data_IF_225267113857
#
_entry.id   IF_225267113857
#
_cell.length_a   1.000
_cell.length_b   1.000
_cell.length_c   1.000
_cell.angle_alpha   90.00
_cell.angle_beta   90.00
_cell.angle_gamma   90.00
#
_symmetry.space_group_name_H-M   'P 1'
#
loop_
_entity.id
_entity.type
_entity.pdbx_description
1 polymer ?
#
# COMPACT_ATOMS: atom_id res chain seq x y z
N UNK A 1 -21.58 -8.83 -12.74
CA UNK A 1 -21.21 -7.80 -11.58
C UNK A 1 -19.78 -8.43 -10.76
N UNK A 2 -18.60 -8.39 -10.83
CA UNK A 2 -17.46 -8.85 -10.03
C UNK A 2 -17.88 -8.51 -8.46
N UNK A 3 -17.71 -9.73 -7.98
CA UNK A 3 -18.05 -9.50 -6.38
C UNK A 3 -16.54 -8.27 -5.92
N UNK A 4 -17.25 -7.52 -5.10
CA UNK A 4 -16.15 -6.95 -4.28
C UNK A 4 -15.14 -7.65 -3.70
N UNK A 5 -13.19 -7.67 -3.95
CA UNK A 5 -12.37 -7.77 -3.06
C UNK A 5 -12.71 -7.32 -1.49
N UNK A 6 -12.73 -5.71 -1.40
CA UNK A 6 -12.99 -5.25 -0.22
C UNK A 6 -13.82 -4.33 -0.93
N UNK A 7 -15.20 -3.67 0.52
CA UNK A 7 -15.82 -3.02 0.65
C UNK A 7 -16.27 -1.99 1.94
N UNK A 8 -15.96 -0.84 1.53
CA UNK A 8 -16.55 -0.09 2.80
C UNK A 8 -17.60 0.44 2.27
N UNK A 9 -18.69 1.21 3.51
CA UNK A 9 -20.02 1.40 3.61
C UNK A 9 -20.28 2.42 4.28
N UNK A 10 -20.56 3.85 4.02
CA UNK A 10 -20.16 4.64 5.40
C UNK A 10 -19.19 4.52 6.49
N UNK A 11 -18.49 4.18 5.88
CA UNK A 11 -17.08 3.90 7.60
C UNK A 11 -16.53 5.09 8.03
N UNK A 12 -17.17 5.42 9.19
CA UNK A 12 -16.43 6.81 9.37
C UNK A 12 -15.62 6.38 11.12
N UNK A 13 -14.78 7.03 11.43
CA UNK A 13 -13.54 6.87 12.57
C UNK A 13 -12.85 7.91 12.92
N UNK A 14 -12.99 7.87 14.13
CA UNK A 14 -12.32 8.60 15.49
C UNK A 14 -11.53 8.31 16.12
N UNK A 15 -10.26 8.71 16.62
CA UNK A 15 -9.31 8.51 17.26
C UNK A 15 -9.85 8.85 18.76
N UNK A 16 -9.52 7.87 19.76
CA UNK A 16 -10.06 7.96 21.20
C UNK A 16 -9.40 9.34 21.61
N UNK A 17 -9.98 10.17 22.28
CA UNK A 17 -10.02 11.65 22.58
C UNK A 17 -9.72 12.75 21.56
N UNK A 18 -10.47 12.58 19.98
CA UNK A 18 -10.12 12.98 19.03
C UNK A 18 -11.30 14.23 18.83
N UNK A 19 -11.42 15.07 18.63
CA UNK A 19 -12.83 15.86 18.39
C UNK A 19 -13.83 15.86 16.91
N UNK A 20 -13.10 15.55 16.15
CA UNK A 20 -13.53 15.26 14.66
C UNK A 20 -13.01 13.87 14.13
N UNK A 21 -14.09 13.14 13.17
CA UNK A 21 -13.57 12.03 12.55
C UNK A 21 -12.43 12.08 11.57
N UNK A 22 -11.63 11.43 11.29
CA UNK A 22 -10.44 11.36 10.78
C UNK A 22 -11.15 10.42 9.24
N UNK A 23 -11.62 9.42 9.49
CA UNK A 23 -12.62 8.72 8.43
C UNK A 23 -14.14 9.37 8.50
N UNK A 24 -14.68 9.54 7.40
CA UNK A 24 -16.20 10.54 7.70
C UNK A 24 -16.93 10.24 6.34
N UNK A 25 -17.92 9.01 6.91
CA UNK A 25 -18.70 8.63 6.07
C UNK A 25 -18.38 8.42 4.49
N UNK A 26 -17.03 7.06 4.80
CA UNK A 26 -15.99 7.00 3.61
C UNK A 26 -16.69 5.59 2.98
N UNK A 27 -16.79 5.70 1.50
CA UNK A 27 -17.39 4.46 0.51
C UNK A 27 -16.07 4.44 -0.30
N UNK A 28 -15.37 2.81 -0.21
CA UNK A 28 -14.80 2.63 -1.20
C UNK A 28 -14.76 1.47 -1.52
N UNK A 29 -14.85 0.84 -2.76
CA UNK A 29 -14.69 -0.59 -3.28
C UNK A 29 -13.82 -0.83 -4.44
N UNK A 30 -13.18 -1.92 -3.87
CA UNK A 30 -12.02 -2.52 -4.97
C UNK A 30 -12.40 -4.10 -5.31
N UNK A 31 -12.52 -4.27 -6.58
CA UNK A 31 -12.78 -5.63 -7.06
C UNK A 31 -12.16 -6.10 -8.03
N UNK A 32 -11.36 -7.16 -8.06
CA UNK A 32 -10.51 -8.07 -8.91
C UNK A 32 -9.96 -7.07 -10.00
N UNK A 33 -8.82 -7.21 -10.29
CA UNK A 33 -8.23 -6.59 -11.31
C UNK A 33 -7.99 -4.81 -11.01
N UNK A 34 -8.27 -4.28 -10.08
CA UNK A 34 -8.40 -2.99 -9.82
C UNK A 34 -6.77 -2.58 -9.40
N UNK A 35 -6.56 -1.24 -9.96
CA UNK A 35 -5.26 -0.74 -10.06
C UNK A 35 -5.14 0.74 -9.32
N UNK A 36 -5.80 1.09 -8.19
CA UNK A 36 -6.27 2.00 -7.45
C UNK A 36 -5.27 3.17 -7.18
N UNK A 37 -5.02 4.12 -7.54
CA UNK A 37 -4.15 5.22 -6.91
C UNK A 37 -5.36 6.23 -6.28
N UNK A 38 -4.44 6.80 -4.87
CA UNK A 38 -4.91 7.43 -4.17
C UNK A 38 -4.20 8.62 -3.60
N UNK A 39 -4.69 9.72 -4.56
CA UNK A 39 -4.07 11.25 -4.10
C UNK A 39 -4.52 11.64 -2.41
N UNK A 40 -3.56 11.92 -1.69
CA UNK A 40 -4.04 12.46 -0.40
C UNK A 40 -3.51 13.00 0.23
N UNK A 41 -3.62 14.45 1.14
CA UNK A 41 -2.25 15.04 1.77
C UNK A 41 -2.27 14.46 3.01
N UNK A 42 -1.34 15.50 3.30
CA UNK A 42 -0.86 15.05 4.98
C UNK A 42 -2.14 14.70 6.04
N UNK A 43 -2.41 14.19 6.55
CA UNK A 43 -3.34 14.25 7.84
C UNK A 43 -4.59 13.86 7.02
N UNK A 44 -5.41 13.89 5.95
CA UNK A 44 -6.23 13.17 5.39
C UNK A 44 -6.90 11.77 5.29
N UNK A 45 -6.39 11.27 6.65
CA UNK A 45 -6.81 9.79 7.09
C UNK A 45 -6.30 8.87 6.20
N UNK A 46 -5.38 9.20 5.09
CA UNK A 46 -5.02 7.43 4.53
C UNK A 46 -4.31 6.19 5.10
N UNK A 47 -3.72 6.69 6.16
CA UNK A 47 -2.87 5.36 7.22
C UNK A 47 -4.28 4.90 7.83
N UNK A 48 -4.98 5.91 8.24
CA UNK A 48 -5.88 5.18 9.27
C UNK A 48 -6.97 4.43 8.42
N UNK A 49 -7.56 4.56 6.71
CA UNK A 49 -8.19 4.13 6.41
C UNK A 49 -7.65 2.55 5.59
N UNK A 50 -5.97 2.23 5.77
CA UNK A 50 -5.46 1.15 5.38
C UNK A 50 -5.69 0.63 6.83
N UNK A 51 -5.22 1.37 7.99
CA UNK A 51 -5.74 0.39 9.21
C UNK A 51 -6.72 -0.04 9.68
N UNK A 52 -7.57 0.70 8.97
CA UNK A 52 -9.33 0.13 9.46
C UNK A 52 -9.36 -0.91 8.42
N UNK A 53 -8.89 -1.06 6.96
CA UNK A 53 -9.23 -2.16 6.41
C UNK A 53 -8.39 -3.22 6.61
N UNK A 54 -7.52 -2.92 7.62
CA UNK A 54 -6.88 -4.15 8.12
C UNK A 54 -6.88 -4.80 9.81
N UNK A 55 -8.20 -3.54 10.36
CA UNK A 55 -8.95 -3.74 11.66
C UNK A 55 -7.71 -3.84 13.11
N UNK A 56 -7.20 -3.00 12.32
CA UNK A 56 -5.89 -2.37 13.48
C UNK A 56 -6.90 -1.14 13.73
N UNK A 57 -7.57 -0.30 13.37
CA UNK A 57 -8.48 0.56 13.84
C UNK A 57 -9.94 0.25 13.74
N UNK A 58 -10.93 0.30 14.56
CA UNK A 58 -12.43 -0.31 14.87
C UNK A 58 -13.02 1.36 14.38
N UNK A 59 -13.52 0.43 13.25
CA UNK A 59 -14.68 2.15 12.82
C UNK A 59 -16.05 2.18 14.09
N UNK A 60 -16.70 3.33 14.31
CA UNK A 60 -17.44 3.85 15.01
C UNK A 60 -18.91 2.96 14.18
N UNK A 61 -19.28 3.53 13.28
CA UNK A 61 -20.04 3.51 12.12
C UNK A 61 -19.67 2.84 10.90
N UNK A 62 -20.66 2.25 10.10
CA UNK A 62 -20.67 1.93 8.85
C UNK A 62 -20.00 0.01 8.77
N UNK A 63 -19.83 -0.24 7.87
CA UNK A 63 -19.71 -1.53 7.49
C UNK A 63 -18.48 -2.10 6.59
N UNK A 64 -17.78 -2.78 6.66
CA UNK A 64 -16.56 -3.56 6.55
C UNK A 64 -16.66 -4.60 5.52
N UNK A 65 -16.76 -4.87 4.38
CA UNK A 65 -16.29 -6.44 3.58
C UNK A 65 -15.36 -7.08 2.70
N UNK A 66 -15.10 -7.77 3.39
CA UNK A 66 -13.30 -8.44 3.08
C UNK A 66 -13.81 -9.92 2.12
N UNK A 67 -13.75 -10.15 1.24
CA UNK A 67 -13.93 -11.43 0.13
C UNK A 67 -15.36 -11.91 0.45
N UNK A 68 -16.11 -10.94 0.01
CA UNK A 68 -17.25 -11.21 0.24
C UNK A 68 -18.21 -11.64 1.76
N UNK A 69 -17.42 -11.27 2.77
CA UNK A 69 -17.49 -11.51 4.23
C UNK A 69 -17.74 -10.05 4.82
N UNK A 70 -18.46 -10.19 6.34
CA UNK A 70 -18.46 -9.19 7.11
C UNK A 70 -17.47 -9.07 8.24
N UNK A 71 -16.85 -7.75 8.39
CA UNK A 71 -15.90 -7.51 8.99
C UNK A 71 -16.43 -7.25 10.36
N UNK A 72 -16.77 -8.20 11.32
CA UNK A 72 -17.15 -7.83 13.24
C UNK A 72 -15.97 -8.05 13.74
N UNK A 73 -15.15 -9.06 14.23
CA UNK A 73 -14.45 -9.70 15.16
C UNK A 73 -13.51 -9.67 14.74
N UNK A 74 -12.23 -9.62 15.93
CA UNK A 74 -10.93 -10.02 15.23
C UNK A 74 -10.51 -10.83 15.03
N UNK A 75 -11.26 -12.43 14.87
CA UNK A 75 -10.88 -13.30 13.96
C UNK A 75 -11.35 -13.42 12.76
N UNK A 76 -12.48 -12.56 12.35
CA UNK A 76 -12.35 -12.13 10.87
C UNK A 76 -11.13 -11.49 10.51
N UNK A 77 -11.18 -10.19 10.81
CA UNK A 77 -9.84 -9.90 10.49
C UNK A 77 -8.23 -10.53 10.42
N UNK A 78 -8.27 -11.38 11.71
CA UNK A 78 -7.21 -12.40 11.33
C UNK A 78 -6.55 -13.58 10.54
N UNK A 79 -8.48 -13.55 9.78
CA UNK A 79 -8.13 -14.60 9.02
C UNK A 79 -7.98 -14.15 7.34
N UNK A 80 -8.45 -12.72 7.29
CA UNK A 80 -7.61 -11.82 5.99
C UNK A 80 -6.36 -11.66 5.89
N UNK A 81 -5.85 -11.20 6.95
CA UNK A 81 -4.23 -10.96 7.17
C UNK A 81 -3.48 -11.26 6.13
N UNK A 82 -3.74 -13.13 5.72
CA UNK A 82 -2.96 -13.21 5.29
C UNK A 82 -3.08 -13.22 3.17
N UNK A 83 -4.09 -12.62 3.44
CA UNK A 83 -4.70 -12.74 1.85
C UNK A 83 -4.72 -10.95 1.30
N UNK A 84 -4.89 -9.95 2.61
CA UNK A 84 -4.60 -8.51 2.27
C UNK A 84 -3.32 -8.56 3.10
N UNK A 85 -2.32 -7.85 1.90
CA UNK A 85 -0.80 -7.77 2.05
C UNK A 85 -0.62 -5.99 2.32
N UNK A 86 -0.74 -5.50 3.71
CA UNK A 86 0.11 -4.45 3.72
C UNK A 86 1.61 -4.21 3.75
N UNK A 87 1.75 -2.90 3.21
CA UNK A 87 2.97 -2.20 3.27
C UNK A 87 2.70 -0.90 4.40
N UNK A 88 3.58 -0.85 5.53
CA UNK A 88 3.24 0.48 6.24
C UNK A 88 4.50 1.27 5.63
N UNK A 89 3.60 2.56 6.36
CA UNK A 89 4.50 4.00 5.65
C UNK A 89 6.13 3.70 6.61
N UNK A 90 5.79 3.36 7.39
CA UNK A 90 7.28 2.84 8.10
C UNK A 90 7.66 1.48 7.93
N UNK A 91 9.17 1.48 6.97
CA UNK A 91 9.46 0.24 6.91
C UNK A 91 10.31 -0.81 8.39
N UNK A 92 10.67 0.13 9.45
CA UNK A 92 10.97 -0.42 10.65
C UNK A 92 9.87 -1.04 11.57
N UNK A 93 8.62 -0.49 11.43
CA UNK A 93 7.49 -1.39 11.91
C UNK A 93 7.12 -2.90 11.28
N UNK A 94 7.68 -2.88 10.16
CA UNK A 94 7.90 -3.94 9.57
C UNK A 94 8.41 -5.15 9.69
N UNK A 95 10.09 -4.73 9.46
CA UNK A 95 11.01 -5.52 9.77
C UNK A 95 11.93 -6.11 11.13
N UNK A 96 11.94 -7.19 11.05
CA UNK A 96 12.03 -7.22 12.85
C UNK A 96 13.32 -8.96 12.78
N UNK A 97 13.37 -9.32 11.35
CA UNK A 97 14.33 -10.24 11.56
C UNK A 97 15.81 -9.80 11.13
N UNK A 98 17.17 -11.27 11.79
CA UNK A 98 18.45 -10.64 12.20
C UNK A 98 18.75 -10.49 10.11
N UNK A 99 18.39 -11.30 9.25
CA UNK A 99 18.61 -11.07 7.74
C UNK A 99 17.37 -10.58 6.91
N UNK A 100 17.95 -9.97 6.02
CA UNK A 100 16.59 -9.86 4.76
C UNK A 100 16.30 -11.15 4.53
N UNK A 101 16.72 -12.10 4.04
CA UNK A 101 16.20 -13.54 4.00
C UNK A 101 15.27 -13.91 4.83
N UNK A 102 15.81 -14.34 6.29
CA UNK A 102 14.59 -14.09 7.25
C UNK A 102 13.12 -13.33 7.41
N UNK A 103 13.48 -11.94 6.97
CA UNK A 103 12.65 -11.27 7.60
C UNK A 103 11.64 -11.71 5.86
N UNK A 104 11.59 -11.87 4.76
CA UNK A 104 11.05 -12.41 3.72
C UNK A 104 10.12 -13.72 4.23
N UNK A 105 11.28 -14.57 4.30
CA UNK A 105 10.71 -15.53 4.27
C UNK A 105 9.72 -15.72 5.86
N UNK A 106 9.56 -15.35 6.69
CA UNK A 106 8.81 -15.13 7.54
C UNK A 106 7.10 -15.06 7.29
N UNK A 107 6.71 -14.22 6.76
CA UNK A 107 5.40 -14.75 6.34
C UNK A 107 5.06 -16.16 5.81
N UNK A 108 5.68 -16.53 4.52
CA UNK A 108 5.27 -18.09 4.20
C UNK A 108 5.53 -18.98 5.32
N UNK A 109 6.88 -19.09 5.90
CA UNK A 109 6.65 -19.84 6.98
C UNK A 109 5.38 -19.51 7.82
N UNK A 110 5.09 -18.75 8.33
CA UNK A 110 3.28 -18.43 9.43
C UNK A 110 2.64 -18.79 8.44
N UNK A 111 2.50 -19.16 7.27
CA UNK A 111 1.70 -19.71 6.12
C UNK A 111 1.21 -21.58 6.20
N UNK A 112 2.74 -21.76 7.32
CA UNK A 112 2.87 -23.21 6.73
C UNK A 112 4.14 -23.84 6.07
N UNK A 113 4.23 -23.07 5.25
CA UNK A 113 5.62 -23.47 4.21
C UNK A 113 6.90 -24.32 5.17
N UNK A 114 7.14 -25.04 4.64
CA UNK A 114 8.16 -25.90 4.84
C UNK A 114 9.28 -25.08 4.71
N UNK A 115 10.51 -24.86 5.50
CA UNK A 115 11.66 -23.74 5.93
C UNK A 115 12.15 -23.67 4.38
N UNK A 116 12.37 -24.84 3.66
CA UNK A 116 13.34 -24.85 2.67
C UNK A 116 12.60 -23.96 1.41
N UNK A 117 11.11 -24.45 1.66
CA UNK A 117 9.72 -23.64 0.67
C UNK A 117 10.02 -22.08 0.47
N UNK A 118 9.61 -22.36 2.03
CA UNK A 118 9.66 -20.48 2.11
C UNK A 118 10.78 -19.74 1.72
N UNK A 119 12.10 -20.63 2.31
CA UNK A 119 13.35 -19.42 1.62
C UNK A 119 13.67 -19.65 0.21
N UNK A 120 13.08 -20.78 -0.62
CA UNK A 120 12.94 -20.53 -2.00
C UNK A 120 12.22 -19.52 -2.39
N UNK A 121 11.11 -19.36 -1.99
CA UNK A 121 9.66 -18.19 -2.58
C UNK A 121 10.58 -16.78 -2.13
N UNK A 122 11.42 -16.44 -0.90
CA UNK A 122 11.77 -15.35 -0.43
C UNK A 122 12.70 -14.99 -1.70
N UNK A 123 13.66 -16.48 -2.35
CA UNK A 123 14.65 -15.53 -3.03
C UNK A 123 14.14 -15.05 -4.02
N UNK A 124 13.34 -16.06 -4.53
CA UNK A 124 12.21 -15.85 -5.85
C UNK A 124 11.58 -14.24 -6.22
N UNK A 125 11.18 -13.83 -4.92
CA UNK A 125 10.49 -12.19 -4.57
C UNK A 125 11.92 -11.45 -4.65
N UNK A 126 12.64 -11.67 -3.91
CA UNK A 126 13.83 -10.79 -3.73
C UNK A 126 14.41 -10.48 -5.24
N UNK A 127 14.50 -12.07 -6.10
CA UNK A 127 15.04 -11.63 -7.62
C UNK A 127 14.41 -10.93 -8.36
N UNK A 128 12.77 -11.37 -8.40
CA UNK A 128 11.70 -10.49 -8.87
C UNK A 128 12.37 -8.84 -8.56
N UNK A 129 12.17 -8.51 -7.32
CA UNK A 129 12.66 -7.31 -6.82
C UNK A 129 13.95 -6.44 -7.25
N UNK A 130 14.61 -7.31 -7.85
CA UNK A 130 16.06 -6.60 -8.13
C UNK A 130 17.17 -6.46 -6.81
N UNK A 131 16.66 -7.13 -5.70
CA UNK A 131 17.56 -6.96 -4.81
C UNK A 131 18.00 -8.29 -4.16
N UNK A 132 18.32 -9.31 -4.64
CA UNK A 132 18.74 -10.67 -4.25
C UNK A 132 20.22 -10.14 -3.71
N UNK A 133 20.87 -9.58 -3.82
CA UNK A 133 22.16 -9.40 -3.81
C UNK A 133 22.14 -8.33 -2.04
N UNK A 134 21.04 -8.48 -1.51
CA UNK A 134 20.84 -7.94 -0.03
C UNK A 134 20.27 -8.70 1.04
N UNK A 135 19.87 -10.27 0.08
CA UNK A 135 19.91 -11.45 1.31
C UNK A 135 20.31 -11.58 2.60
N UNK A 136 21.95 -11.78 2.46
CA UNK A 136 22.41 -12.04 3.68
C UNK A 136 23.04 -10.80 4.28
N UNK A 137 22.00 -9.55 3.65
CA UNK A 137 22.42 -8.14 4.24
C UNK A 137 21.43 -8.15 5.71
N UNK A 138 22.49 -7.86 6.74
CA UNK A 138 21.34 -7.62 7.94
C UNK A 138 20.50 -6.08 8.40
N UNK A 139 19.48 -6.68 8.33
CA UNK A 139 17.71 -5.62 8.03
C UNK A 139 18.23 -4.43 8.73
N UNK A 140 18.62 -3.86 10.15
CA UNK A 140 19.19 -2.87 10.75
C UNK A 140 20.06 -1.98 9.87
N UNK A 141 20.75 -2.86 9.32
CA UNK A 141 21.82 -1.90 8.46
C UNK A 141 21.79 -1.32 6.71
N UNK A 142 20.45 -1.51 6.57
CA UNK A 142 19.90 -1.22 5.14
C UNK A 142 19.68 0.11 5.64
N UNK A 143 19.62 1.10 4.01
CA UNK A 143 19.22 1.74 3.54
C UNK A 143 17.54 2.49 3.92
N UNK A 144 17.14 3.06 3.69
CA UNK A 144 15.46 3.19 4.21
C UNK A 144 14.78 2.92 2.59
N UNK A 145 15.63 3.25 1.65
CA UNK A 145 15.05 2.56 0.27
C UNK A 145 15.22 1.08 0.13
N UNK A 146 16.48 0.67 0.70
CA UNK A 146 16.49 -0.96 0.86
C UNK A 146 15.57 -1.26 2.03
N UNK A 147 15.41 -0.75 3.13
CA UNK A 147 14.43 -1.17 4.04
C UNK A 147 12.87 -1.37 3.13
N UNK A 148 12.62 -0.26 2.49
CA UNK A 148 11.27 -0.20 2.45
C UNK A 148 11.01 -1.58 0.84
N UNK A 149 12.15 -1.89 -0.30
CA UNK A 149 12.08 -2.76 -0.97
C UNK A 149 12.22 -4.12 -0.27
N UNK A 150 12.37 -4.16 0.50
CA UNK A 150 12.51 -5.77 1.45
C UNK A 150 11.04 -6.09 2.46
N UNK A 151 10.45 -5.10 2.95
CA UNK A 151 9.48 -4.74 3.31
C UNK A 151 7.73 -5.30 2.57
N UNK A 152 8.18 -4.87 1.13
CA UNK A 152 7.15 -4.77 0.18
C UNK A 152 7.48 -6.13 -0.29
N UNK A 153 8.63 -6.53 -0.15
CA UNK A 153 9.21 -8.28 -0.73
C UNK A 153 8.68 -9.74 0.54
N UNK A 154 8.38 -8.71 1.73
CA UNK A 154 7.88 -9.87 2.85
C UNK A 154 6.16 -10.01 2.48
N UNK A 155 5.86 -8.63 2.16
CA UNK A 155 4.25 -8.75 2.40
C UNK A 155 4.28 -9.62 0.59
N UNK A 156 4.84 -9.54 -0.38
CA UNK A 156 4.70 -9.94 -1.44
C UNK A 156 5.04 -11.71 -1.33
N UNK A 157 5.84 -11.71 -0.70
CA UNK A 157 6.40 -13.26 -0.52
C UNK A 157 4.94 -14.19 0.19
N UNK A 158 4.06 -13.57 1.25
CA UNK A 158 2.55 -13.75 1.26
C UNK A 158 1.89 -14.44 -0.18
N UNK A 159 1.84 -13.99 -1.13
CA UNK A 159 1.67 -13.96 -2.35
C UNK A 159 -0.36 -13.68 -1.73
N UNK A 160 -0.60 -12.48 -1.56
CA UNK A 160 -2.03 -12.12 -1.03
C UNK A 160 -2.60 -11.88 -2.18
N UNK A 161 -3.85 -11.66 -2.50
CA UNK A 161 -4.62 -11.58 -3.17
C UNK A 161 -5.25 -10.21 -3.42
N UNK A 162 -4.90 -8.63 -2.93
CA UNK A 162 -4.38 -7.84 -2.41
C UNK A 162 -3.49 -6.85 -2.08
N UNK A 163 -3.28 -6.15 -2.39
CA UNK A 163 -1.92 -4.82 -1.91
C UNK A 163 -2.63 -3.96 -1.76
N UNK A 164 -2.98 -3.43 -0.39
CA UNK A 164 -2.25 -2.23 0.02
C UNK A 164 -0.94 -1.30 0.66
N UNK A 165 -0.64 -0.47 -0.22
CA UNK A 165 0.78 0.26 -0.13
C UNK A 165 0.42 1.85 0.12
N UNK A 166 1.13 1.99 1.62
CA UNK A 166 1.21 3.31 1.62
C UNK A 166 2.18 3.82 1.77
N UNK A 167 2.37 4.93 0.89
CA UNK A 167 3.70 5.65 0.20
C UNK A 167 4.85 4.81 -0.13
N UNK A 168 4.69 3.80 -1.16
CA UNK A 168 5.15 2.82 -1.27
C UNK A 168 6.62 3.49 -2.29
N UNK A 169 7.25 4.64 -2.55
CA UNK A 169 7.99 5.18 -3.16
C UNK A 169 8.98 6.25 -1.51
N UNK A 170 8.17 6.31 -1.03
CA UNK A 170 8.70 7.20 0.10
C UNK A 170 10.76 6.62 0.46
N UNK A 171 11.54 7.97 0.08
CA UNK A 171 13.15 7.76 0.55
C UNK A 171 13.39 6.77 -0.72
N UNK A 172 12.42 6.23 -1.57
CA UNK A 172 13.30 5.76 -2.63
C UNK A 172 13.79 7.27 -4.05
N UNK A 173 15.15 6.22 -4.91
CA UNK A 173 15.58 6.81 -5.77
C UNK A 173 14.93 6.90 -7.23
N UNK A 174 14.79 7.55 -8.30
CA UNK A 174 14.21 7.48 -9.38
C UNK A 174 14.41 6.36 -10.26
N UNK A 175 15.31 5.18 -10.41
CA UNK A 175 15.49 4.15 -10.68
C UNK A 175 15.12 2.99 -10.43
N UNK A 176 15.18 3.24 -8.36
CA UNK A 176 13.99 2.02 -7.83
C UNK A 176 12.74 1.84 -7.70
N UNK A 177 12.57 3.42 -8.18
CA UNK A 177 10.75 4.06 -8.48
C UNK A 177 10.24 3.29 -9.74
N UNK A 178 11.48 3.51 -10.72
CA UNK A 178 10.80 2.94 -11.91
C UNK A 178 10.90 1.21 -12.09
N UNK A 179 11.73 0.47 -11.20
CA UNK A 179 11.28 -1.01 -10.69
C UNK A 179 10.47 -1.41 -10.07
N UNK A 180 10.12 -0.66 -9.01
CA UNK A 180 8.83 -0.86 -8.32
C UNK A 180 7.42 -0.64 -9.34
N UNK A 181 7.65 0.59 -9.70
CA UNK A 181 6.18 0.55 -10.83
C UNK A 181 6.68 -0.84 -11.85
N UNK A 182 7.38 -0.94 -12.18
CA UNK A 182 7.03 -2.18 -13.46
C UNK A 182 7.00 -3.78 -13.09
N UNK A 183 7.03 -3.65 -11.81
CA UNK A 183 7.09 -4.93 -10.72
C UNK A 183 5.37 -5.09 -10.48
N UNK A 184 4.85 -3.57 -9.94
CA UNK A 184 3.65 -3.74 -9.48
C UNK A 184 2.35 -3.57 -11.07
N UNK A 185 3.28 -3.46 -12.69
CA UNK A 185 2.22 -3.80 -13.32
C UNK A 185 2.23 -5.27 -14.05
N UNK A 186 3.31 -5.74 -13.79
CA UNK A 186 3.80 -6.86 -13.84
C UNK A 186 2.91 -8.34 -13.47
N UNK A 187 2.75 -7.95 -12.52
CA UNK A 187 2.13 -8.79 -10.66
C UNK A 187 0.68 -9.08 -11.59
N UNK A 188 0.11 -8.15 -12.13
CA UNK A 188 -1.54 -8.65 -12.75
C UNK A 188 -2.63 -8.32 -11.40
N UNK A 189 -1.88 -7.85 -10.56
CA UNK A 189 -2.48 -7.94 -9.18
C UNK A 189 -3.76 -6.68 -8.80
N UNK A 190 -4.67 -7.23 -7.78
CA UNK A 190 -5.25 -5.95 -7.40
C UNK A 190 -4.65 -5.18 -6.25
N UNK A 191 -4.66 -3.78 -5.96
CA UNK A 191 -3.87 -2.81 -5.45
C UNK A 191 -4.28 -1.17 -5.06
N UNK A 192 -4.40 -1.08 -3.67
CA UNK A 192 -4.73 0.63 -3.35
C UNK A 192 -3.10 1.26 -3.35
N UNK A 193 -2.60 2.00 -4.45
CA UNK A 193 -1.65 2.54 -3.76
C UNK A 193 -1.94 4.19 -3.65
N UNK A 194 -1.21 4.19 -1.80
CA UNK A 194 -1.62 5.81 -1.57
C UNK A 194 -0.15 6.65 -1.40
N UNK A 195 -0.68 7.48 -2.21
CA UNK A 195 0.98 8.56 -2.24
C UNK A 195 0.65 9.24 -2.45
N UNK A 196 1.61 11.03 -2.29
CA UNK A 196 1.40 12.11 -2.71
C UNK A 196 2.37 12.54 -4.27
N UNK A 197 2.55 11.42 -4.72
CA UNK A 197 3.46 11.71 -5.85
C UNK A 197 2.61 10.88 -7.07
N UNK A 198 2.13 12.14 -7.62
CA UNK A 198 1.14 12.09 -8.51
C UNK A 198 1.89 11.32 -9.64
N UNK A 199 3.38 11.64 -10.14
CA UNK A 199 3.93 10.69 -11.02
C UNK A 199 4.26 9.06 -11.40
N UNK A 200 4.63 9.05 -9.99
CA UNK A 200 4.61 7.69 -9.59
C UNK A 200 2.75 6.99 -9.51
N UNK A 201 1.79 7.80 -9.23
CA UNK A 201 0.19 6.99 -9.43
C UNK A 201 -0.24 6.79 -10.33
N UNK A 202 0.26 7.45 -11.44
CA UNK A 202 -0.16 7.80 -12.85
C UNK A 202 0.43 6.66 -13.95
N UNK A 203 1.89 6.42 -13.17
CA UNK A 203 2.50 4.92 -13.63
C UNK A 203 1.77 3.68 -13.35
N UNK A 204 1.14 3.52 -12.54
CA UNK A 204 0.91 2.39 -11.78
C UNK A 204 -0.79 1.79 -11.36
N UNK A 205 -1.61 3.02 -11.64
CA UNK A 205 -2.65 3.39 -11.60
C UNK A 205 -3.66 3.54 -12.78
N UNK A 206 -4.86 2.83 -12.86
CA UNK A 206 -5.62 2.94 -13.94
C UNK A 206 -6.95 3.64 -13.14
N UNK A 207 -7.11 4.14 -12.30
CA UNK A 207 -8.00 4.80 -11.77
C UNK A 207 -7.41 5.72 -10.27
N UNK A 208 -7.83 6.93 -10.34
CA UNK A 208 -7.12 7.74 -9.71
C UNK A 208 -7.94 8.37 -8.68
N UNK A 209 -8.13 8.27 -6.72
CA UNK A 209 -9.18 9.21 -6.56
C UNK A 209 -8.33 9.62 -5.51
N UNK A 210 -8.93 10.78 -4.88
CA UNK A 210 -8.63 11.78 -4.47
C UNK A 210 -8.82 11.77 -3.00
N UNK A 211 -8.47 11.91 -2.07
CA UNK A 211 -9.29 11.68 -0.61
C UNK A 211 -8.77 13.22 0.27
N UNK A 212 -9.84 13.54 0.72
CA UNK A 212 -9.85 14.76 1.53
C UNK A 212 -10.84 14.86 2.59
N UNK A 213 -10.15 15.56 3.88
CA UNK A 213 -11.37 15.50 5.69
C UNK A 213 -11.98 13.93 5.32
N UNK A 214 -11.31 12.69 5.82
CA UNK A 214 -11.23 11.29 5.91
C UNK A 214 -12.60 10.93 4.84
N UNK A 215 -13.07 11.79 3.80
CA UNK A 215 -13.56 11.27 2.61
C UNK A 215 -13.02 11.50 1.34
N UNK A 216 -13.21 10.04 -0.03
CA UNK A 216 -12.87 9.81 -0.87
C UNK A 216 -13.78 10.52 -1.94
N UNK A 217 -12.73 11.71 -2.15
CA UNK A 217 -13.66 11.87 -3.64
C UNK A 217 -13.74 11.65 -5.01
N UNK A 218 -15.01 11.74 -5.36
CA UNK A 218 -14.71 10.46 -6.89
C UNK A 218 -15.11 11.74 -7.84
N UNK A 219 -14.60 11.14 -9.47
CA UNK A 219 -14.03 11.88 -10.52
C UNK A 219 -15.33 13.32 -11.03
N UNK A 220 -16.56 13.18 -10.05
CA UNK A 220 -17.47 14.07 -10.46
C UNK A 220 -17.30 15.31 -9.41
N UNK A 221 -16.33 14.99 -8.32
CA UNK A 221 -16.20 16.44 -7.27
C UNK A 221 -14.49 16.68 -7.77
N UNK A 222 -13.73 16.49 -8.63
CA UNK A 222 -12.19 16.85 -8.64
C UNK A 222 -11.92 17.79 -9.17
N UNK A 223 -12.21 19.11 -8.68
CA UNK A 223 -11.24 20.13 -9.22
C UNK A 223 -10.10 19.85 -9.42
N UNK A 224 -9.82 20.03 -10.96
CA UNK A 224 -8.27 19.71 -11.11
C UNK A 224 -7.62 21.29 -10.38
N UNK A 225 -6.73 21.02 -9.85
CA UNK A 225 -5.57 22.34 -9.42
C UNK A 225 -4.50 21.85 -10.30
N UNK A 226 -4.21 22.53 -11.56
CA UNK A 226 -2.99 22.67 -12.26
C UNK A 226 -1.93 23.01 -11.04
N UNK A 227 -1.04 22.36 -10.64
CA UNK A 227 -0.14 22.84 -10.33
C UNK A 227 1.40 22.78 -11.27
N UNK A 228 1.66 24.33 -11.12
CA UNK A 228 2.63 24.38 -12.05
C UNK A 228 3.93 24.23 -11.18
N UNK A 229 4.67 23.32 -11.74
CA UNK A 229 5.69 23.24 -10.87
C UNK A 229 6.70 24.13 -11.60
N UNK A 230 6.95 24.78 -11.00
CA UNK A 230 8.38 26.23 -11.69
C UNK A 230 9.69 25.14 -10.78
N UNK A 231 10.67 24.46 -12.05
CA UNK A 231 11.64 24.24 -12.20
C UNK A 231 12.78 24.94 -12.48
N UNK A 232 13.51 24.75 -11.02
CA UNK A 232 14.82 26.22 -11.00
C UNK A 232 16.00 25.61 -11.57
N UNK A 233 15.95 25.50 -13.25
CA UNK A 233 17.23 25.50 -14.03
C UNK A 233 17.21 26.60 -15.07
N UNK A 234 17.86 27.92 -15.07
CA UNK A 234 18.00 28.85 -15.33
C UNK A 234 17.30 29.55 -16.30
N UNK A 235 17.77 30.85 -16.80
CA UNK A 235 17.78 32.26 -16.90
C UNK A 235 16.10 32.29 -18.04
N UNK A 236 15.47 31.57 -18.29
CA UNK A 236 14.83 31.81 -19.98
C UNK A 236 13.61 30.73 -19.79
N UNK A 237 12.56 31.14 -20.04
CA UNK A 237 11.21 30.42 -19.78
C UNK A 237 11.02 29.51 -21.38
N UNK A 238 11.18 28.82 -21.26
CA UNK A 238 10.59 27.83 -22.36
C UNK A 238 9.06 27.30 -22.88
N UNK A 239 8.07 27.40 -23.50
CA UNK A 239 6.75 26.83 -23.66
C UNK A 239 7.41 25.36 -24.47
N UNK A 240 6.57 24.30 -23.44
CA UNK A 240 6.53 23.03 -24.52
C UNK A 240 4.48 23.31 -24.83
N UNK A 241 4.65 22.95 -26.04
CA UNK A 241 3.72 22.54 -27.20
C UNK A 241 3.20 21.47 -26.65
#
# INVERSE_FOLDING_TARGET
MSTPLIELKSVSFTYPGGSAPVLNDLDLTLVQGDRIGMMAPNGSGKTTLVHTIMGLCRPQAGEIEIFGKPMKEEADFAAIRTQVGLLFQDSDDQLFCPTVLDDVAFGPLNQGLKPKAARTKAEEILEKLGISHLKEAVTHRLSGGQKRMVALAAVMAMSPKVLLLDEPTAGLDSKIKSRLAEVLKELGMTYLVISHEFDFVEMVADRVFSMEEGRILTDEEIHVHRHEHFHRHGNRPHSHK
#
